data_IF_782132751240
#
_entry.id   IF_782132751240
#
_cell.length_a   1.000
_cell.length_b   1.000
_cell.length_c   1.000
_cell.angle_alpha   90.00
_cell.angle_beta   90.00
_cell.angle_gamma   90.00
#
_symmetry.space_group_name_H-M   'P 1'
#
loop_
_entity.id
_entity.type
_entity.pdbx_description
1 polymer ?
#
# COMPACT_ATOMS: atom_id res chain seq x y z
N UNK A 1 -18.88 -29.13 -28.34
CA UNK A 1 -17.32 -28.81 -27.84
C UNK A 1 -17.61 -29.22 -26.74
N UNK A 2 -16.47 -29.75 -26.03
CA UNK A 2 -16.29 -31.00 -25.08
C UNK A 2 -16.14 -29.93 -23.77
N UNK A 3 -16.89 -30.04 -22.62
CA UNK A 3 -17.09 -29.52 -21.63
C UNK A 3 -15.70 -30.54 -20.42
N UNK A 4 -15.63 -31.71 -20.72
CA UNK A 4 -15.29 -32.83 -20.03
C UNK A 4 -13.53 -32.31 -19.14
N UNK A 5 -13.03 -31.34 -19.04
CA UNK A 5 -12.14 -31.18 -18.76
C UNK A 5 -12.15 -30.42 -17.29
N UNK A 6 -13.67 -29.31 -16.92
CA UNK A 6 -14.12 -28.78 -16.24
C UNK A 6 -14.58 -29.22 -15.31
N UNK A 7 -15.50 -30.90 -15.84
CA UNK A 7 -16.30 -31.53 -14.49
C UNK A 7 -14.89 -32.66 -13.66
N UNK A 8 -14.14 -32.67 -14.44
CA UNK A 8 -12.57 -33.86 -13.60
C UNK A 8 -12.31 -32.95 -12.60
N UNK A 9 -12.16 -31.51 -12.88
CA UNK A 9 -11.12 -30.21 -12.33
C UNK A 9 -12.06 -29.67 -10.59
N UNK A 10 -13.19 -30.06 -11.28
CA UNK A 10 -14.77 -29.46 -9.99
C UNK A 10 -14.40 -30.64 -8.83
N UNK A 11 -14.69 -32.22 -9.50
CA UNK A 11 -14.62 -32.93 -8.77
C UNK A 11 -13.25 -33.11 -8.28
N UNK A 12 -12.61 -33.18 -8.64
CA UNK A 12 -11.40 -33.01 -7.97
C UNK A 12 -10.98 -31.86 -6.88
N UNK A 13 -11.27 -30.96 -7.27
CA UNK A 13 -11.49 -30.53 -6.17
C UNK A 13 -12.23 -30.09 -4.73
N UNK A 14 -13.59 -30.74 -5.09
CA UNK A 14 -14.67 -30.90 -3.78
C UNK A 14 -13.64 -32.19 -3.00
N UNK A 15 -13.00 -33.02 -3.48
CA UNK A 15 -12.14 -33.72 -2.68
C UNK A 15 -10.85 -33.24 -2.02
N UNK A 16 -10.48 -32.40 -2.27
CA UNK A 16 -9.48 -31.45 -1.46
C UNK A 16 -10.12 -30.88 -0.02
N UNK A 17 -9.03 -31.08 1.21
CA UNK A 17 -10.08 -30.83 2.37
C UNK A 17 -10.67 -29.25 2.55
N UNK A 18 -9.41 -28.36 1.69
CA UNK A 18 -9.73 -27.21 1.87
C UNK A 18 -10.65 -26.88 1.61
N UNK A 19 -11.03 -27.16 0.18
CA UNK A 19 -12.76 -27.00 -0.30
C UNK A 19 -13.78 -27.36 -0.23
N UNK A 20 -13.88 -28.24 1.39
CA UNK A 20 -15.08 -28.44 2.51
C UNK A 20 -15.22 -27.28 3.66
N UNK A 21 -14.24 -26.48 3.53
CA UNK A 21 -14.05 -25.52 4.35
C UNK A 21 -15.31 -24.73 4.30
N UNK A 22 -16.41 -24.28 5.21
CA UNK A 22 -17.23 -23.01 4.92
C UNK A 22 -16.65 -21.65 3.97
N UNK A 23 -17.68 -20.85 3.19
CA UNK A 23 -16.92 -19.99 3.11
C UNK A 23 -15.85 -18.56 3.88
N UNK A 24 -16.73 -18.73 5.04
CA UNK A 24 -16.19 -17.84 6.02
C UNK A 24 -15.14 -17.94 6.13
N UNK A 25 -14.62 -19.35 6.77
CA UNK A 25 -13.27 -19.71 7.08
C UNK A 25 -12.41 -19.89 5.90
N UNK A 26 -12.85 -20.11 4.77
CA UNK A 26 -12.03 -19.69 3.56
C UNK A 26 -11.63 -18.28 3.16
N UNK A 27 -12.92 -16.88 3.62
CA UNK A 27 -12.55 -15.60 3.57
C UNK A 27 -11.45 -15.42 5.05
N UNK A 28 -11.15 -15.98 5.88
CA UNK A 28 -10.70 -15.46 7.16
C UNK A 28 -9.25 -16.19 6.50
N UNK A 29 -8.92 -17.49 6.11
CA UNK A 29 -7.56 -17.68 5.42
C UNK A 29 -7.13 -16.32 4.51
N UNK A 30 -7.56 -16.19 3.86
CA UNK A 30 -7.28 -15.11 2.49
C UNK A 30 -7.23 -13.81 2.81
N UNK A 31 -7.93 -13.60 4.52
CA UNK A 31 -7.57 -12.18 4.85
C UNK A 31 -6.22 -12.12 5.45
N UNK A 32 -6.06 -13.36 6.86
CA UNK A 32 -4.91 -13.87 7.26
C UNK A 32 -3.84 -13.74 6.53
N UNK A 33 -3.58 -14.52 5.16
CA UNK A 33 -2.43 -14.54 3.99
C UNK A 33 -2.55 -13.23 3.71
N UNK A 34 -3.49 -12.60 3.55
CA UNK A 34 -3.02 -11.16 2.90
C UNK A 34 -2.74 -10.15 3.90
N UNK A 35 -2.93 -10.28 5.45
CA UNK A 35 -2.31 -9.80 6.47
C UNK A 35 -0.93 -9.80 6.98
N UNK A 36 -0.82 -11.07 6.46
CA UNK A 36 1.21 -11.52 6.78
C UNK A 36 1.74 -10.31 6.43
N UNK A 37 3.00 -10.35 7.57
CA UNK A 37 3.65 -8.80 7.14
C UNK A 37 5.36 -9.89 7.28
N UNK A 38 5.19 -11.20 6.51
CA UNK A 38 6.62 -12.23 6.41
C UNK A 38 6.55 -12.03 4.88
N UNK A 39 5.78 -11.61 3.98
CA UNK A 39 6.11 -11.76 2.84
C UNK A 39 5.72 -9.85 2.24
N UNK A 40 6.93 -10.04 1.04
CA UNK A 40 7.39 -8.71 1.19
C UNK A 40 6.12 -8.20 0.21
N UNK A 41 6.36 -6.96 -0.08
CA UNK A 41 5.02 -6.23 -0.56
C UNK A 41 4.68 -6.00 -1.83
N UNK A 42 5.04 -7.15 -2.47
CA UNK A 42 5.02 -7.45 -4.01
C UNK A 42 4.18 -8.95 -3.79
N UNK A 43 4.85 -9.77 -3.12
CA UNK A 43 3.94 -10.91 -2.60
C UNK A 43 2.81 -10.57 -1.85
N UNK A 44 2.01 -9.89 -1.08
CA UNK A 44 1.27 -9.21 -0.74
C UNK A 44 0.04 -8.82 -1.97
N UNK A 45 0.50 -8.32 -2.52
CA UNK A 45 -0.73 -7.75 -3.63
C UNK A 45 -0.94 -9.23 -4.47
N UNK A 46 -0.47 -9.91 -4.99
CA UNK A 46 -0.66 -11.34 -5.36
C UNK A 46 -2.07 -12.08 -4.90
N UNK A 47 -1.58 -12.39 -3.52
CA UNK A 47 -2.30 -13.22 -2.59
C UNK A 47 -3.93 -13.14 -3.50
N UNK A 48 -4.60 -12.09 -3.36
CA UNK A 48 -6.03 -11.49 -4.01
C UNK A 48 -6.08 -12.49 -5.57
N UNK A 49 -5.43 -11.98 -6.69
CA UNK A 49 -4.56 -12.76 -7.40
C UNK A 49 -4.87 -14.16 -7.68
N UNK A 50 -4.04 -14.29 -6.55
CA UNK A 50 -3.91 -15.84 -6.55
C UNK A 50 -4.80 -16.83 -5.91
N UNK A 51 -5.83 -16.93 -4.90
CA UNK A 51 -6.70 -16.83 -4.69
C UNK A 51 -7.48 -16.58 -5.50
N UNK A 52 -8.24 -15.58 -6.36
CA UNK A 52 -9.32 -15.64 -7.40
C UNK A 52 -8.72 -16.58 -8.50
N UNK A 53 -7.70 -16.53 -8.91
CA UNK A 53 -6.67 -17.82 -9.35
C UNK A 53 -7.35 -19.18 -9.68
N UNK A 54 -7.24 -20.00 -7.96
CA UNK A 54 -7.52 -21.32 -7.92
C UNK A 54 -8.87 -22.34 -8.08
N UNK A 55 -9.71 -21.79 -8.29
CA UNK A 55 -11.17 -22.32 -8.87
C UNK A 55 -11.83 -21.10 -8.76
N UNK A 56 -13.11 -22.26 -9.51
CA UNK A 56 -14.69 -21.18 -9.63
C UNK A 56 -15.15 -20.64 -7.74
N UNK A 57 -14.44 -21.77 -7.08
CA UNK A 57 -15.31 -21.63 -5.63
C UNK A 57 -14.31 -20.51 -5.11
N UNK A 58 -12.83 -20.14 -5.08
CA UNK A 58 -12.32 -19.43 -4.15
C UNK A 58 -12.62 -18.17 -4.74
N UNK A 59 -12.82 -18.10 -6.41
CA UNK A 59 -12.76 -17.25 -6.71
C UNK A 59 -14.05 -16.47 -6.49
N UNK A 60 -15.65 -17.65 -5.85
CA UNK A 60 -16.55 -16.70 -5.66
C UNK A 60 -16.15 -16.36 -4.41
N UNK A 61 -15.87 -16.87 -2.93
CA UNK A 61 -15.63 -16.26 -2.16
C UNK A 61 -14.15 -15.43 -2.00
N UNK A 62 -13.50 -15.11 -2.77
CA UNK A 62 -12.54 -13.89 -2.85
C UNK A 62 -13.18 -12.70 -3.12
N UNK A 63 -13.99 -12.83 -4.47
CA UNK A 63 -14.96 -11.69 -4.67
C UNK A 63 -16.03 -11.02 -3.70
N UNK A 64 -16.41 -12.16 -2.83
CA UNK A 64 -17.30 -11.67 -1.80
C UNK A 64 -16.90 -11.32 -0.31
N UNK A 65 -15.82 -11.23 -0.76
CA UNK A 65 -14.70 -11.11 0.36
C UNK A 65 -14.56 -9.34 0.45
N UNK A 66 -14.85 -8.63 0.43
CA UNK A 66 -14.70 -7.12 0.38
C UNK A 66 -13.15 -6.71 1.01
N UNK A 67 -13.22 -7.08 2.23
CA UNK A 67 -11.72 -6.50 3.23
C UNK A 67 -10.45 -7.03 2.50
N UNK A 68 -10.50 -8.42 1.81
CA UNK A 68 -9.21 -8.83 1.01
C UNK A 68 -9.30 -8.05 -0.25
N UNK A 69 -9.33 -6.86 -0.49
CA UNK A 69 -9.31 -5.65 -1.66
C UNK A 69 -8.87 -4.51 -1.11
N UNK A 70 -9.08 -4.19 -0.10
CA UNK A 70 -8.66 -2.80 0.21
C UNK A 70 -7.27 -2.38 1.03
N UNK A 71 -6.31 -3.38 0.63
CA UNK A 71 -4.68 -2.63 0.40
C UNK A 71 -3.92 -2.34 -0.98
N UNK A 72 -3.82 -1.20 -1.14
CA UNK A 72 -3.63 -0.95 -2.72
C UNK A 72 -2.29 0.02 -2.37
N UNK A 73 -1.44 -0.37 -3.57
CA UNK A 73 -0.22 0.07 -3.18
C UNK A 73 0.42 -0.18 -4.54
N UNK A 74 1.83 0.23 -5.37
CA UNK A 74 2.34 0.76 -6.64
C UNK A 74 2.11 -0.48 -7.26
N UNK A 75 2.22 -1.62 -6.56
CA UNK A 75 2.68 -2.86 -7.93
C UNK A 75 1.00 -3.24 -8.09
N UNK A 76 -0.28 -3.05 -7.59
CA UNK A 76 -1.66 -3.18 -8.31
C UNK A 76 -2.18 -1.95 -8.73
N UNK A 77 -1.49 -1.12 -8.58
CA UNK A 77 -2.21 0.17 -9.33
C UNK A 77 -2.38 -0.04 -10.89
N UNK A 78 -2.07 -0.62 -11.46
CA UNK A 78 -2.62 -1.23 -13.04
C UNK A 78 -4.09 -1.93 -12.56
N UNK A 79 -4.21 -1.84 -11.51
CA UNK A 79 -5.49 -2.87 -11.38
C UNK A 79 -6.37 -2.21 -10.46
N UNK A 80 -5.67 -0.77 -9.93
CA UNK A 80 -6.86 0.24 -9.31
C UNK A 80 -8.05 -0.45 -9.04
N UNK A 81 -8.53 -0.22 -10.66
CA UNK A 81 -10.20 0.10 -10.97
C UNK A 81 -10.42 -1.33 -10.36
N UNK A 82 -10.29 -2.56 -10.46
CA UNK A 82 -10.25 -4.04 -9.40
C UNK A 82 -10.67 -3.65 -8.40
N UNK A 83 -9.53 -2.96 -7.73
CA UNK A 83 -9.37 -3.35 -6.16
C UNK A 83 -10.65 -2.33 -5.93
N UNK A 84 -10.66 -1.32 -6.02
CA UNK A 84 -11.91 -0.22 -5.87
C UNK A 84 -13.29 -0.72 -6.15
N UNK A 85 -13.10 -1.35 -7.33
CA UNK A 85 -14.57 -1.79 -7.50
C UNK A 85 -14.78 -3.07 -6.16
N UNK A 86 -14.05 -4.15 -6.23
CA UNK A 86 -13.93 -5.24 -5.07
C UNK A 86 -14.06 -5.24 -3.60
N UNK A 87 -13.40 -3.85 -3.31
CA UNK A 87 -13.60 -3.51 -2.06
C UNK A 87 -14.72 -2.62 -1.74
N UNK A 88 -15.72 -2.31 -2.60
CA UNK A 88 -17.38 -1.83 -2.31
C UNK A 88 -17.60 -0.63 -1.44
N UNK A 89 -17.51 -0.53 -0.14
CA UNK A 89 -17.34 0.23 1.15
C UNK A 89 -16.50 0.16 2.27
N UNK A 90 -16.05 -1.11 1.89
CA UNK A 90 -15.12 -1.09 3.10
C UNK A 90 -13.73 -0.06 2.68
N UNK A 91 -12.98 0.09 4.12
CA UNK A 91 -12.19 0.95 4.16
C UNK A 91 -10.97 0.73 3.24
N UNK A 92 -10.06 1.62 2.64
CA UNK A 92 -8.99 1.81 1.96
C UNK A 92 -7.68 1.43 2.58
N UNK A 93 -6.42 0.63 2.99
CA UNK A 93 -5.22 1.11 3.10
C UNK A 93 -4.29 1.37 1.81
N UNK A 94 -3.72 2.14 1.76
CA UNK A 94 -3.11 3.02 0.58
C UNK A 94 -1.69 2.95 0.99
N UNK A 95 -0.76 2.48 0.33
CA UNK A 95 0.62 2.42 0.61
C UNK A 95 1.43 2.56 -0.75
N UNK A 96 2.04 3.73 -0.72
CA UNK A 96 2.58 4.25 -1.54
C UNK A 96 4.06 4.46 -1.45
N UNK A 97 5.09 3.67 -1.03
CA UNK A 97 6.21 3.45 -0.91
C UNK A 97 7.87 3.48 -2.01
N UNK A 98 8.56 4.29 -1.48
CA UNK A 98 9.71 4.55 -2.71
C UNK A 98 10.21 3.07 -2.83
N UNK A 99 10.49 2.41 -4.28
CA UNK A 99 11.61 1.08 -4.35
C UNK A 99 12.75 1.45 -3.64
N UNK A 100 13.33 2.25 -4.00
CA UNK A 100 14.55 2.50 -2.60
C UNK A 100 14.76 1.78 -1.75
N UNK A 101 13.72 1.47 -0.50
CA UNK A 101 13.51 0.89 0.76
C UNK A 101 13.68 -0.41 0.26
N UNK A 102 13.29 -0.89 -0.32
CA UNK A 102 12.88 -2.35 -1.06
C UNK A 102 14.30 -2.79 -1.64
N UNK A 103 15.20 -2.31 -2.45
CA UNK A 103 16.42 -2.23 -2.93
C UNK A 103 17.30 -2.68 -1.98
N UNK A 104 17.71 -1.60 -1.52
CA UNK A 104 18.75 -1.74 -0.32
C UNK A 104 18.95 -2.59 0.36
N UNK A 105 18.42 -3.93 0.56
CA UNK A 105 17.98 -5.02 0.85
C UNK A 105 18.33 -6.22 0.29
N UNK A 106 19.13 -5.74 -0.89
CA UNK A 106 19.49 -6.91 -2.09
C UNK A 106 20.37 -6.57 -2.84
N UNK A 107 21.18 -5.57 -2.91
CA UNK A 107 22.38 -5.13 -3.97
C UNK A 107 23.48 -6.34 -2.76
N UNK A 108 23.71 -6.78 -3.94
CA UNK A 108 25.42 -7.15 -4.27
C UNK A 108 26.21 -5.75 -3.94
N UNK A 109 26.99 -6.16 -2.90
CA UNK A 109 27.99 -4.61 -2.96
C UNK A 109 28.91 -4.50 -3.56
N UNK A 110 28.85 -5.32 -4.80
CA UNK A 110 30.19 -4.86 -6.24
C UNK A 110 29.33 -3.60 -7.26
N UNK A 111 27.94 -4.29 -6.81
CA UNK A 111 27.25 -2.97 -7.65
C UNK A 111 27.32 -2.13 -7.05
N UNK A 112 27.55 -0.77 -7.83
CA UNK A 112 27.28 0.58 -7.93
C UNK A 112 26.14 1.27 -7.96
N UNK A 113 24.98 1.69 -6.90
CA UNK A 113 23.91 2.34 -7.12
C UNK A 113 23.80 2.87 -8.25
N UNK A 114 23.22 2.36 -9.43
CA UNK A 114 22.28 3.14 -10.36
C UNK A 114 21.38 4.14 -10.36
N UNK A 115 21.39 5.73 -10.25
CA UNK A 115 20.49 6.05 -9.61
C UNK A 115 19.38 5.79 -11.07
N UNK A 116 17.94 4.92 -10.72
CA UNK A 116 16.86 4.92 -11.43
C UNK A 116 16.48 6.53 -11.23
N UNK A 117 16.48 6.99 -12.44
CA UNK A 117 15.25 8.40 -12.74
C UNK A 117 14.22 8.66 -12.02
N UNK A 118 14.04 8.82 -11.15
CA UNK A 118 12.70 9.04 -10.43
C UNK A 118 12.16 10.23 -10.99
N UNK A 119 11.21 9.44 -11.86
CA UNK A 119 10.24 10.27 -12.85
C UNK A 119 9.52 10.64 -11.46
N UNK A 120 9.31 11.97 -11.13
CA UNK A 120 8.45 12.84 -9.95
C UNK A 120 6.78 13.29 -10.23
N UNK A 121 6.44 12.22 -11.48
CA UNK A 121 5.10 11.62 -11.23
C UNK A 121 4.30 10.46 -11.26
N UNK A 122 5.34 9.47 -10.06
CA UNK A 122 5.24 8.24 -9.39
C UNK A 122 4.21 8.44 -7.90
N UNK A 123 3.82 9.57 -7.57
CA UNK A 123 2.97 9.43 -6.38
C UNK A 123 1.58 9.87 -7.25
N UNK A 124 1.55 11.04 -7.82
CA UNK A 124 0.55 11.41 -8.38
C UNK A 124 -0.29 10.35 -9.23
N UNK A 125 0.59 10.18 -9.75
CA UNK A 125 -0.12 8.85 -10.94
C UNK A 125 -0.56 7.60 -9.86
N UNK A 126 0.00 7.25 -9.13
CA UNK A 126 -0.23 6.61 -8.57
C UNK A 126 -1.40 6.62 -7.57
N UNK A 127 -1.97 7.90 -6.96
CA UNK A 127 -3.00 8.00 -5.91
C UNK A 127 -4.34 8.97 -6.82
N UNK A 128 -4.19 9.14 -7.73
CA UNK A 128 -5.47 9.25 -8.94
C UNK A 128 -6.29 8.64 -8.98
N UNK A 129 -6.44 7.56 -9.18
CA UNK A 129 -7.80 6.64 -9.01
C UNK A 129 -8.06 6.17 -7.68
N UNK A 130 -7.62 6.53 -7.04
CA UNK A 130 -8.08 6.75 -5.50
C UNK A 130 -8.36 7.72 -4.68
N UNK A 131 -8.29 8.96 -5.44
CA UNK A 131 -8.54 10.27 -4.54
C UNK A 131 -10.20 10.33 -4.99
N UNK A 132 -11.06 9.86 -5.72
CA UNK A 132 -12.71 9.96 -5.85
C UNK A 132 -12.85 9.14 -4.65
N UNK A 133 -12.62 8.40 -3.96
CA UNK A 133 -12.45 7.48 -3.10
C UNK A 133 -11.62 7.63 -1.31
N UNK A 134 -11.44 8.94 -1.16
CA UNK A 134 -10.58 9.72 0.06
C UNK A 134 -11.79 9.39 1.02
N UNK A 135 -13.23 9.56 1.16
CA UNK A 135 -14.42 9.68 2.02
C UNK A 135 -14.08 8.32 2.59
N UNK A 136 -13.38 7.17 2.35
CA UNK A 136 -13.55 5.92 2.95
C UNK A 136 -12.10 5.57 2.96
N UNK A 137 -10.34 6.17 3.26
CA UNK A 137 -9.34 6.15 3.11
C UNK A 137 -9.55 5.76 4.80
N UNK A 138 -8.89 4.48 5.28
CA UNK A 138 -8.44 4.36 6.79
C UNK A 138 -7.25 4.48 6.67
N UNK A 139 -6.22 4.14 5.93
CA UNK A 139 -4.88 4.14 6.00
C UNK A 139 -3.84 4.93 4.98
N UNK A 140 -3.36 6.01 4.96
CA UNK A 140 -2.27 6.79 3.95
C UNK A 140 -0.78 6.55 4.32
N UNK A 141 -0.27 5.92 3.67
CA UNK A 141 1.24 5.73 4.06
C UNK A 141 2.33 6.37 2.86
N UNK A 142 3.16 6.43 2.66
CA UNK A 142 4.10 7.41 1.70
C UNK A 142 4.86 7.71 2.07
N UNK A 143 6.18 7.26 1.18
CA UNK A 143 7.62 7.52 1.73
C UNK A 143 8.12 7.53 -0.49
N UNK A 144 9.11 8.92 0.02
CA UNK A 144 9.86 9.09 -0.47
C UNK A 144 9.08 9.72 -1.90
N UNK A 145 8.53 10.72 -1.19
CA UNK A 145 7.57 11.98 -1.88
C UNK A 145 7.72 13.27 -2.00
N UNK A 146 7.85 13.89 -3.17
CA UNK A 146 8.04 15.31 -2.92
C UNK A 146 7.21 15.59 -2.49
N UNK A 147 7.08 16.82 -1.73
CA UNK A 147 6.35 18.01 -1.45
C UNK A 147 5.56 18.68 -2.31
N UNK A 148 5.49 18.88 -3.27
CA UNK A 148 4.94 19.44 -4.71
C UNK A 148 3.96 18.37 -5.13
N UNK A 149 4.01 17.07 -5.28
CA UNK A 149 3.38 16.00 -5.26
C UNK A 149 2.35 16.12 -3.96
N UNK A 150 2.19 16.41 -2.71
CA UNK A 150 1.59 15.82 -2.03
C UNK A 150 0.28 17.07 -2.60
N UNK A 151 0.31 18.60 -3.14
CA UNK A 151 -1.02 19.18 -3.30
C UNK A 151 -1.77 18.37 -3.88
N UNK A 152 -2.03 17.32 -4.50
CA UNK A 152 -2.95 16.90 -4.88
C UNK A 152 -3.67 16.28 -3.65
N UNK A 153 -3.57 16.15 -2.76
CA UNK A 153 -4.30 15.55 -1.41
C UNK A 153 -4.97 17.08 -0.53
N UNK A 154 -4.36 18.61 -0.90
CA UNK A 154 -5.22 19.45 -0.48
C UNK A 154 -6.82 19.23 -0.33
N UNK A 155 -7.42 19.37 -1.38
CA UNK A 155 -8.99 19.99 -1.58
C UNK A 155 -9.67 18.46 -1.35
N UNK A 156 -8.99 17.19 -0.69
CA UNK A 156 -9.55 16.76 -0.46
C UNK A 156 -10.24 16.05 1.03
N UNK A 157 -11.33 15.73 1.57
CA UNK A 157 -12.01 14.89 2.42
C UNK A 157 -11.47 13.39 2.91
N UNK A 158 -10.62 13.40 3.79
CA UNK A 158 -10.54 11.88 4.37
C UNK A 158 -10.97 11.40 5.76
N UNK A 159 -12.70 11.95 5.77
CA UNK A 159 -13.04 11.72 7.29
C UNK A 159 -13.07 10.24 8.16
N UNK A 160 -12.45 9.29 7.37
CA UNK A 160 -12.72 8.26 8.06
C UNK A 160 -10.85 7.78 7.93
N UNK A 161 -10.53 8.51 7.58
CA UNK A 161 -8.72 8.24 8.21
C UNK A 161 -7.98 8.14 9.77
N UNK A 162 -7.94 6.98 9.40
CA UNK A 162 -7.55 7.01 11.14
C UNK A 162 -5.94 7.06 11.37
N UNK A 163 -5.38 6.79 10.07
CA UNK A 163 -3.72 6.39 10.23
C UNK A 163 -3.21 7.12 8.73
N UNK A 164 -2.04 7.90 9.08
CA UNK A 164 -1.32 9.28 8.18
C UNK A 164 0.37 8.96 8.45
N UNK A 165 0.95 8.06 7.75
CA UNK A 165 2.26 8.39 7.65
C UNK A 165 2.88 9.11 5.96
N UNK A 166 3.50 10.38 6.86
CA UNK A 166 4.70 10.69 5.49
C UNK A 166 6.20 11.22 5.48
N UNK A 167 6.80 10.08 5.25
CA UNK A 167 8.46 10.25 5.07
C UNK A 167 8.73 11.15 3.81
N UNK A 168 9.09 11.71 4.29
CA UNK A 168 9.77 13.02 2.74
C UNK A 168 11.32 13.10 2.49
N UNK A 169 12.25 12.98 1.35
CA UNK A 169 13.58 12.90 1.32
C UNK A 169 13.29 14.48 1.13
N UNK A 170 14.52 14.74 2.71
CA UNK A 170 14.96 16.13 2.19
C UNK A 170 16.11 16.16 1.54
N UNK A 171 15.94 16.94 0.20
CA UNK A 171 16.72 17.16 -0.95
C UNK A 171 18.08 18.26 -0.05
N UNK A 172 18.78 17.40 -0.04
CA UNK A 172 20.12 18.10 0.88
C UNK A 172 20.51 18.76 -0.53
N UNK A 173 20.23 19.93 -1.05
CA UNK A 173 20.89 20.80 -1.56
C UNK A 173 20.85 22.02 -1.37
N UNK A 174 21.84 22.68 -0.20
CA UNK A 174 22.31 23.67 0.49
C UNK A 174 22.64 23.92 2.07
N UNK A 175 23.44 23.56 2.32
CA UNK A 175 23.66 24.23 4.21
C UNK A 175 23.07 25.50 4.31
N UNK A 176 21.65 25.88 4.54
CA UNK A 176 21.44 26.60 5.36
C UNK A 176 20.56 26.33 6.05
N UNK A 177 21.09 27.06 7.38
CA UNK A 177 20.92 27.28 8.80
C UNK A 177 19.73 26.75 9.12
N UNK A 178 19.85 26.04 10.42
CA UNK A 178 18.80 25.48 11.23
C UNK A 178 17.60 26.35 11.61
N UNK A 179 16.69 26.50 10.49
CA UNK A 179 15.30 27.47 11.30
C UNK A 179 14.52 26.37 10.53
N UNK A 180 13.64 26.06 12.03
CA UNK A 180 12.65 25.23 11.92
C UNK A 180 11.50 24.92 10.47
N UNK A 181 11.61 23.82 10.28
CA UNK A 181 10.55 23.86 8.84
C UNK A 181 9.11 23.61 9.76
N UNK A 182 8.52 24.78 10.26
CA UNK A 182 7.43 24.68 11.21
C UNK A 182 6.33 25.26 10.25
N UNK A 183 6.27 24.41 8.80
CA UNK A 183 5.54 24.54 7.90
C UNK A 183 4.51 23.49 8.19
N UNK A 184 3.31 23.96 8.37
CA UNK A 184 1.68 23.17 8.74
C UNK A 184 1.32 23.10 7.71
N UNK A 185 1.50 21.64 7.10
CA UNK A 185 0.68 21.27 6.05
C UNK A 185 -0.59 20.57 6.35
N UNK A 186 -1.50 21.72 5.75
CA UNK A 186 -2.66 21.79 5.79
C UNK A 186 -3.01 20.19 4.46
N UNK A 187 -2.59 19.12 4.89
CA UNK A 187 -2.68 18.26 3.59
C UNK A 187 -4.09 17.65 3.28
N UNK A 188 -5.06 17.86 3.74
CA UNK A 188 -6.68 17.68 3.37
C UNK A 188 -7.80 18.77 4.14
N UNK A 189 -8.32 19.11 3.26
CA UNK A 189 -9.42 20.06 3.51
C UNK A 189 -10.40 19.68 5.06
N UNK A 190 -10.29 20.09 5.99
CA UNK A 190 -11.27 20.07 7.12
C UNK A 190 -10.19 19.36 8.50
N UNK A 191 -9.67 20.04 9.34
CA UNK A 191 -9.17 19.31 10.44
C UNK A 191 -9.05 17.99 11.25
N UNK A 192 -8.80 16.93 10.48
CA UNK A 192 -9.27 15.75 11.29
C UNK A 192 -8.78 15.48 12.20
N UNK A 193 -9.99 15.19 13.38
CA UNK A 193 -9.52 14.62 14.58
C UNK A 193 -8.38 13.78 14.99
N UNK A 194 -7.31 13.90 15.79
CA UNK A 194 -5.65 13.13 15.92
C UNK A 194 -5.32 12.47 14.83
N UNK A 195 -4.10 13.36 14.42
CA UNK A 195 -2.70 12.20 13.40
C UNK A 195 -1.87 12.56 14.12
N UNK A 196 -1.12 10.98 14.43
CA UNK A 196 -0.14 10.95 14.13
C UNK A 196 0.90 11.10 13.05
N UNK A 197 1.14 12.83 12.77
CA UNK A 197 1.63 13.40 11.91
C UNK A 197 3.53 12.51 12.29
N UNK A 198 3.69 11.45 11.84
CA UNK A 198 5.11 11.34 12.21
C UNK A 198 5.78 11.43 10.71
N UNK A 199 6.42 12.72 10.97
CA UNK A 199 7.29 13.11 9.80
C UNK A 199 8.60 12.39 10.35
N UNK A 200 8.88 11.53 9.38
CA UNK A 200 10.42 11.02 9.73
C UNK A 200 10.76 11.88 8.18
N UNK A 201 11.96 13.08 8.41
CA UNK A 201 13.38 13.18 7.51
C UNK A 201 13.97 12.31 7.44
N UNK A 202 14.23 11.19 6.79
CA UNK A 202 15.25 10.28 6.39
C UNK A 202 16.87 11.25 6.37
N UNK A 203 17.32 11.57 7.22
CA UNK A 203 19.10 11.92 7.16
C UNK A 203 19.75 10.65 6.84
N UNK A 204 19.84 10.73 5.45
CA UNK A 204 20.48 10.09 4.64
C UNK A 204 21.91 10.30 5.64
N UNK A 205 22.31 9.53 6.44
CA UNK A 205 23.36 9.76 6.88
C UNK A 205 24.32 9.06 6.54
N UNK A 206 25.44 9.86 5.86
CA UNK A 206 26.49 8.93 5.76
C UNK A 206 27.17 8.81 6.55
N UNK A 207 27.35 7.61 6.72
CA UNK A 207 28.38 6.80 7.72
C UNK A 207 27.71 6.63 9.22
N UNK A 208 28.20 6.06 9.70
CA UNK A 208 28.08 5.45 11.61
C UNK A 208 27.82 6.23 12.31
N UNK A 209 26.47 5.93 13.18
CA UNK A 209 26.30 6.93 14.33
C UNK A 209 24.81 6.99 14.97
N UNK A 210 24.21 6.14 15.52
CA UNK A 210 23.18 6.43 17.05
C UNK A 210 22.33 7.22 16.52
N UNK A 211 20.86 6.68 16.46
CA UNK A 211 19.24 7.65 16.44
C UNK A 211 19.25 7.92 18.14
N UNK A 212 18.72 9.09 18.06
CA UNK A 212 18.18 9.74 19.61
C UNK A 212 16.82 10.32 18.61
N UNK A 213 15.86 9.34 19.75
CA UNK A 213 14.68 10.07 19.47
C UNK A 213 14.28 11.14 20.77
N UNK A 214 13.46 12.34 19.89
CA UNK A 214 13.19 13.32 20.29
C UNK A 214 11.53 13.16 20.62
N UNK A 215 11.35 12.94 21.79
CA UNK A 215 10.36 12.61 22.48
C UNK A 215 9.56 14.21 23.16
N UNK A 216 8.40 14.39 22.24
CA UNK A 216 7.49 16.01 22.37
C UNK A 216 6.74 15.67 24.02
N UNK A 217 7.36 16.18 25.08
CA UNK A 217 6.50 16.66 25.88
C UNK A 217 5.39 17.55 25.71
#
# INVERSE_FOLDING_TARGET
MSCYPSLIQTRRNLLIPINRLPDELLSLVFELAASDSTYRPDVRTHIQLIVSGVSKHWRGVALNTPDLWTAVNKFNRPLAHLFVTRSKQAQLDIHCHSPHESVIAYHDPTLSPQPIPHSGAGFVHFITPFLPHSNRWRSLRISGVKRSELEVLSPLQAPELQHLWISSFLETSSTASLSEPNVSLTLFSGSPHAFAICVYADCVNPLHGSAVPVSRR
#
